data_IF_468833001017
#
_entry.id   IF_468833001017
#
_cell.length_a   1.000
_cell.length_b   1.000
_cell.length_c   1.000
_cell.angle_alpha   90.00
_cell.angle_beta   90.00
_cell.angle_gamma   90.00
#
_symmetry.space_group_name_H-M   'P 1'
#
loop_
_entity.id
_entity.type
_entity.pdbx_description
1 polymer ?
#
# COMPACT_ATOMS: atom_id res chain seq x y z
N UNK A 1 -45.06 4.37 26.45
CA UNK A 1 -43.35 4.10 26.88
C UNK A 1 -42.74 2.59 25.70
N UNK A 2 -43.21 1.37 25.65
CA UNK A 2 -42.37 0.40 24.75
C UNK A 2 -41.92 0.78 23.78
N UNK A 3 -42.63 1.57 22.71
CA UNK A 3 -42.65 2.27 21.31
C UNK A 3 -41.50 3.01 21.47
N UNK A 4 -41.39 3.78 22.02
CA UNK A 4 -40.82 5.01 22.43
C UNK A 4 -39.12 4.34 23.13
N UNK A 5 -38.81 3.42 23.56
CA UNK A 5 -37.31 2.63 24.06
C UNK A 5 -36.86 1.95 23.11
N UNK A 6 -38.23 1.21 22.17
CA UNK A 6 -37.70 0.23 20.93
C UNK A 6 -36.97 1.33 19.66
N UNK A 7 -37.79 2.71 19.59
CA UNK A 7 -37.48 3.24 19.19
C UNK A 7 -35.83 3.95 19.12
N UNK A 8 -36.11 4.22 20.12
CA UNK A 8 -34.25 5.23 20.65
C UNK A 8 -32.74 3.99 19.83
N UNK A 9 -33.66 2.52 21.03
CA UNK A 9 -32.98 1.11 20.52
C UNK A 9 -32.41 1.30 18.98
N UNK A 10 -33.46 1.19 18.03
CA UNK A 10 -33.14 0.98 16.55
C UNK A 10 -32.11 2.47 16.71
N UNK A 11 -32.72 3.64 16.55
CA UNK A 11 -31.43 4.42 16.43
C UNK A 11 -30.08 4.19 16.50
N UNK A 12 -30.23 4.20 18.06
CA UNK A 12 -28.75 3.72 18.48
C UNK A 12 -27.93 2.75 17.77
N UNK A 13 -28.44 1.52 17.46
CA UNK A 13 -28.00 0.29 17.03
C UNK A 13 -27.98 0.85 15.30
N UNK A 14 -28.63 1.77 14.52
CA UNK A 14 -28.29 1.93 13.11
C UNK A 14 -27.31 2.86 13.19
N UNK A 15 -27.16 4.01 14.18
CA UNK A 15 -26.08 4.65 14.33
C UNK A 15 -24.48 4.18 14.59
N UNK A 16 -24.53 2.88 15.02
CA UNK A 16 -23.26 2.46 15.34
C UNK A 16 -22.89 1.47 14.24
N UNK A 17 -23.85 0.77 13.35
CA UNK A 17 -23.93 0.02 11.99
C UNK A 17 -23.38 1.07 10.98
N UNK A 18 -24.02 2.11 10.72
CA UNK A 18 -23.63 3.05 10.04
C UNK A 18 -21.97 3.23 10.10
N UNK A 19 -21.77 3.80 11.60
CA UNK A 19 -20.47 3.81 11.87
C UNK A 19 -19.20 3.01 11.52
N UNK A 20 -19.73 1.65 11.75
CA UNK A 20 -18.71 0.67 11.82
C UNK A 20 -19.20 0.40 9.91
N UNK A 21 -20.09 0.11 9.24
CA UNK A 21 -19.59 0.55 7.60
C UNK A 21 -18.84 1.94 7.05
N UNK A 22 -19.03 2.56 7.36
CA UNK A 22 -18.49 3.91 7.10
C UNK A 22 -16.73 4.29 7.45
N UNK A 23 -16.31 2.91 8.20
CA UNK A 23 -15.24 3.01 9.24
C UNK A 23 -13.97 2.38 7.57
N UNK A 24 -13.35 4.11 7.51
CA UNK A 24 -12.67 4.03 6.56
C UNK A 24 -11.57 2.87 7.00
N UNK A 25 -10.78 2.00 6.69
CA UNK A 25 -10.29 1.39 7.01
C UNK A 25 -8.44 1.92 6.75
N UNK A 26 -8.16 2.98 7.42
CA UNK A 26 -6.59 3.69 6.82
C UNK A 26 -5.97 2.98 6.76
N UNK A 27 -5.58 1.97 5.62
CA UNK A 27 -4.29 1.12 5.52
C UNK A 27 -2.87 2.07 5.77
N UNK A 28 -1.99 1.27 6.68
CA UNK A 28 -0.62 2.14 7.21
C UNK A 28 -0.15 1.67 5.86
N UNK A 29 1.50 2.50 6.19
CA UNK A 29 2.15 2.23 4.74
C UNK A 29 2.71 1.27 4.74
N UNK A 30 2.71 0.42 5.62
CA UNK A 30 3.19 -0.99 5.90
C UNK A 30 2.25 -1.99 4.80
N UNK A 31 0.80 -1.60 5.57
CA UNK A 31 -0.49 -2.69 4.81
C UNK A 31 0.25 -2.08 3.22
N UNK A 32 -0.13 -0.82 2.63
CA UNK A 32 -0.33 0.17 1.49
C UNK A 32 1.38 -1.12 0.94
N UNK A 33 2.72 -1.22 1.43
CA UNK A 33 3.55 -1.81 0.73
C UNK A 33 3.53 -3.54 0.31
N UNK A 34 2.91 -4.03 1.69
CA UNK A 34 3.16 -5.47 1.79
C UNK A 34 1.63 -5.86 0.89
N UNK A 35 0.16 -5.12 0.75
CA UNK A 35 -1.07 -5.82 0.50
C UNK A 35 -1.78 -5.38 -0.81
N UNK A 36 -1.79 -4.19 -0.92
CA UNK A 36 -2.02 -3.28 -2.53
C UNK A 36 -1.45 -3.97 -3.30
N UNK A 37 -1.80 -4.65 -4.33
CA UNK A 37 -1.21 -5.63 -5.37
C UNK A 37 -1.80 -4.93 -6.53
N UNK A 38 -0.79 -4.94 -7.50
CA UNK A 38 -0.84 -4.75 -8.77
C UNK A 38 -0.66 -6.17 -9.21
N UNK A 39 -1.10 -6.40 -11.13
CA UNK A 39 -0.88 -6.98 -11.75
C UNK A 39 0.12 -8.63 -11.20
N UNK A 40 1.47 -8.05 -10.88
CA UNK A 40 2.83 -8.76 -11.03
C UNK A 40 3.26 -8.98 -9.51
N UNK A 41 1.91 -8.34 -8.83
CA UNK A 41 2.31 -8.68 -7.17
C UNK A 41 2.40 -7.38 -6.21
N UNK A 42 2.72 -6.79 -5.03
CA UNK A 42 2.55 -5.94 -4.12
C UNK A 42 4.52 -5.41 -4.26
N UNK A 43 4.68 -4.27 -3.49
CA UNK A 43 5.85 -3.41 -3.36
C UNK A 43 6.85 -4.51 -3.06
N UNK A 44 6.42 -5.10 -1.93
CA UNK A 44 7.01 -6.37 -0.79
C UNK A 44 7.25 -7.39 -1.84
N UNK A 45 6.85 -7.69 -2.98
CA UNK A 45 6.83 -9.07 -3.71
C UNK A 45 8.71 -9.04 -4.43
N UNK A 46 8.47 -7.59 -4.98
CA UNK A 46 9.81 -7.06 -5.26
C UNK A 46 11.09 -7.02 -3.88
N UNK A 47 10.65 -5.83 -3.40
CA UNK A 47 11.08 -5.89 -2.47
C UNK A 47 10.66 -6.24 -0.56
N UNK A 48 11.21 -7.66 -0.30
CA UNK A 48 10.76 -8.18 0.71
C UNK A 48 11.28 -7.48 2.09
N UNK A 49 10.96 -6.88 2.94
CA UNK A 49 10.98 -6.25 4.50
C UNK A 49 12.25 -4.96 3.19
N UNK A 50 12.11 -4.39 2.60
CA UNK A 50 13.01 -3.44 1.45
C UNK A 50 14.03 -4.13 0.79
N UNK A 51 14.61 -5.30 1.36
CA UNK A 51 15.57 -6.13 0.51
C UNK A 51 15.81 -6.08 -0.87
N UNK A 52 16.22 -6.69 -1.83
CA UNK A 52 15.79 -7.24 -3.32
C UNK A 52 15.62 -8.88 -3.10
N UNK A 53 14.60 -8.84 -3.83
CA UNK A 53 13.98 -10.60 -4.07
C UNK A 53 14.63 -10.96 -5.09
N UNK A 54 16.03 -9.87 -5.76
CA UNK A 54 16.79 -10.55 -7.05
C UNK A 54 16.86 -10.04 -8.28
N UNK A 55 15.88 -10.71 -9.37
CA UNK A 55 16.02 -9.98 -10.74
C UNK A 55 14.73 -10.13 -11.05
N UNK A 56 14.45 -9.32 -11.92
CA UNK A 56 13.13 -9.24 -12.83
C UNK A 56 13.28 -9.16 -13.91
N UNK A 57 12.76 -9.94 -14.55
CA UNK A 57 12.28 -10.73 -16.12
C UNK A 57 11.16 -9.86 -16.72
N UNK A 58 11.84 -8.91 -17.69
CA UNK A 58 10.85 -7.85 -17.95
C UNK A 58 10.10 -8.44 -19.04
N UNK A 59 10.70 -9.57 -19.47
CA UNK A 59 9.68 -10.22 -20.79
C UNK A 59 8.61 -11.34 -20.19
N UNK A 60 9.26 -11.73 -19.16
CA UNK A 60 8.21 -12.87 -18.52
C UNK A 60 7.49 -12.36 -17.39
N UNK A 61 7.70 -11.10 -16.95
CA UNK A 61 6.84 -10.38 -15.90
C UNK A 61 7.22 -10.88 -14.41
N UNK A 62 8.58 -11.41 -14.59
CA UNK A 62 8.17 -11.99 -13.03
C UNK A 62 9.45 -11.93 -12.38
N UNK A 63 9.99 -12.86 -11.20
CA UNK A 63 10.80 -12.65 -10.07
C UNK A 63 11.46 -14.23 -10.96
N UNK A 64 13.19 -13.72 -11.47
CA UNK A 64 13.80 -15.12 -11.79
C UNK A 64 15.38 -14.55 -11.67
N UNK A 65 15.96 -16.08 -11.20
CA UNK A 65 17.50 -15.54 -11.04
C UNK A 65 18.04 -15.46 -12.30
N UNK A 66 17.50 -15.30 -13.92
CA UNK A 66 17.97 -15.18 -15.21
C UNK A 66 17.62 -14.00 -15.57
N UNK A 67 17.14 -13.66 -14.68
CA UNK A 67 15.95 -11.85 -15.35
C UNK A 67 16.72 -10.62 -15.61
N UNK A 68 16.35 -9.67 -16.81
CA UNK A 68 17.31 -9.47 -17.62
C UNK A 68 17.42 -7.74 -16.56
N UNK A 69 16.92 -7.65 -15.45
CA UNK A 69 17.01 -6.52 -14.57
C UNK A 69 17.39 -6.92 -12.95
N UNK A 70 18.25 -5.98 -12.58
CA UNK A 70 18.31 -6.27 -11.16
C UNK A 70 17.42 -5.19 -10.48
N UNK A 71 16.75 -6.11 -9.34
CA UNK A 71 15.63 -5.40 -8.35
C UNK A 71 16.00 -4.92 -7.38
N UNK A 72 16.74 -3.38 -7.54
CA UNK A 72 17.35 -2.67 -6.44
C UNK A 72 17.42 -2.90 -4.72
N UNK A 73 17.61 -2.75 -3.64
CA UNK A 73 17.37 -2.75 -2.10
C UNK A 73 16.74 -1.64 -2.07
N UNK A 74 16.11 -1.21 -1.15
CA UNK A 74 15.50 0.01 -0.92
C UNK A 74 15.37 0.66 0.93
N UNK A 75 15.93 -0.59 1.31
CA UNK A 75 16.20 -0.55 2.85
C UNK A 75 17.47 0.95 2.97
N UNK A 76 16.91 1.83 3.58
CA UNK A 76 17.65 2.98 4.35
C UNK A 76 17.52 4.01 3.19
N UNK A 77 16.86 3.63 2.28
CA UNK A 77 16.43 4.83 0.70
C UNK A 77 16.34 6.26 1.40
N UNK A 78 15.44 6.49 2.62
CA UNK A 78 15.25 7.89 2.97
C UNK A 78 16.56 8.43 3.36
N UNK A 79 17.68 7.84 3.56
CA UNK A 79 18.74 8.13 4.02
C UNK A 79 19.30 9.08 2.26
N UNK A 80 18.99 8.95 1.18
CA UNK A 80 19.28 8.92 0.30
C UNK A 80 18.78 9.97 -0.61
N UNK A 81 17.53 9.74 -0.42
CA UNK A 81 16.41 10.47 -0.93
C UNK A 81 15.30 11.19 -0.58
N UNK A 82 15.09 12.05 -0.62
CA UNK A 82 13.99 13.02 -0.08
C UNK A 82 12.69 12.51 -0.26
N UNK A 83 11.21 12.83 0.65
CA UNK A 83 10.36 12.40 0.61
C UNK A 83 9.69 12.50 -1.03
N UNK A 84 10.22 13.75 -1.59
CA UNK A 84 9.38 14.39 -2.76
C UNK A 84 10.38 13.42 -4.06
N UNK A 85 11.61 13.15 -3.93
CA UNK A 85 12.03 12.02 -4.46
C UNK A 85 11.30 10.78 -4.99
N UNK A 86 10.98 10.38 -3.50
CA UNK A 86 10.51 9.33 -3.17
C UNK A 86 8.91 9.16 -3.96
N UNK A 87 7.99 10.14 -3.49
CA UNK A 87 7.13 10.51 -4.38
C UNK A 87 6.60 10.66 -5.78
N UNK A 88 8.21 10.82 -6.65
CA UNK A 88 8.14 10.45 -8.15
C UNK A 88 8.43 9.11 -8.55
N UNK A 89 9.29 8.48 -7.67
CA UNK A 89 9.91 6.90 -8.09
C UNK A 89 8.68 6.21 -7.70
N UNK A 90 7.95 6.82 -7.08
CA UNK A 90 6.98 5.44 -6.41
C UNK A 90 5.78 5.92 -7.95
N UNK A 91 5.32 7.09 -7.80
CA UNK A 91 4.43 7.49 -8.68
C UNK A 91 4.69 6.73 -10.49
N UNK A 92 6.08 6.70 -10.52
CA UNK A 92 6.75 6.22 -11.28
C UNK A 92 6.16 4.48 -11.75
N UNK A 93 6.44 3.47 -10.36
CA UNK A 93 6.24 2.43 -10.32
C UNK A 93 4.79 2.04 -9.99
N UNK A 94 4.17 3.00 -9.54
CA UNK A 94 2.34 2.83 -9.78
C UNK A 94 1.98 2.68 -11.11
N UNK A 95 2.54 3.75 -11.90
CA UNK A 95 1.99 3.33 -13.16
C UNK A 95 2.45 2.23 -14.26
N UNK A 96 3.57 2.26 -14.00
CA UNK A 96 4.64 1.13 -14.92
C UNK A 96 3.73 -0.18 -14.37
N UNK A 97 3.93 -0.65 -13.25
CA UNK A 97 2.97 -2.04 -12.91
C UNK A 97 1.89 -2.08 -12.75
N UNK A 98 1.27 -0.62 -13.03
CA UNK A 98 -0.39 -0.51 -12.57
C UNK A 98 -0.97 -1.54 -11.10
N UNK A 99 -0.29 -0.79 -10.19
CA UNK A 99 -0.59 -0.89 -8.88
C UNK A 99 -1.77 0.33 -8.05
N UNK A 100 -2.86 -0.26 -7.58
CA UNK A 100 -3.63 0.60 -7.82
C UNK A 100 -3.53 1.76 -6.39
N UNK A 101 -2.24 2.25 -5.86
CA UNK A 101 -2.31 2.66 -4.87
C UNK A 101 -3.21 4.63 -5.23
N UNK A 102 -3.88 4.75 -4.17
CA UNK A 102 -4.49 6.41 -4.23
C UNK A 102 -3.84 7.27 -3.62
N UNK A 103 -4.40 8.34 -4.28
CA UNK A 103 -3.40 9.46 -3.82
C UNK A 103 -3.12 9.76 -2.28
N UNK A 104 -4.28 10.07 -1.38
CA UNK A 104 -4.04 9.55 -0.14
C UNK A 104 -3.62 8.29 0.97
N UNK A 105 -3.27 6.96 0.16
CA UNK A 105 -2.17 6.42 0.34
C UNK A 105 -0.83 6.93 0.02
N UNK A 106 -0.43 7.24 -0.81
CA UNK A 106 0.98 8.03 -1.13
C UNK A 106 1.44 8.56 0.10
N UNK A 107 1.10 9.54 0.52
CA UNK A 107 1.74 9.89 1.76
C UNK A 107 2.26 8.86 2.70
N UNK A 108 1.68 8.11 3.07
CA UNK A 108 1.62 6.81 3.95
C UNK A 108 2.61 5.63 3.20
N UNK A 109 2.38 5.45 2.43
CA UNK A 109 3.51 4.59 1.60
C UNK A 109 5.13 5.20 1.82
N UNK A 110 5.14 6.41 1.28
CA UNK A 110 5.93 7.17 1.31
C UNK A 110 6.93 7.54 2.40
N UNK A 111 6.00 7.77 3.62
CA UNK A 111 6.65 7.40 5.11
C UNK A 111 7.42 6.34 6.06
N UNK A 112 6.73 5.35 5.09
CA UNK A 112 7.01 4.14 5.45
C UNK A 112 8.12 3.81 4.23
N UNK A 113 8.45 3.53 3.27
CA UNK A 113 9.53 3.83 2.85
C UNK A 113 10.78 4.70 3.16
N UNK A 114 10.67 6.10 3.73
CA UNK A 114 11.26 6.48 3.71
C UNK A 114 12.21 6.29 5.47
N UNK A 115 11.72 5.07 6.03
CA UNK A 115 11.71 4.58 7.65
C UNK A 115 12.67 2.83 7.31
N UNK A 116 12.54 2.59 6.24
CA UNK A 116 12.89 1.38 5.81
C UNK A 116 14.72 1.50 5.88
#
# INVERSE_FOLDING_TARGET
>A
MIKTIFLIWFLIIFMAFTQAYFAESTLSGKDIFSKVKGPYGTCNTCHPGGSSAGRWDSEAKEISDDGDKKIPEIKGIGKKKSPEQLEKIIVLMRNKYKVPIQDDQMKMLIDYISNL
#
